data_IF_407933079118
#
_entry.id   IF_407933079118
#
_cell.length_a   1.000
_cell.length_b   1.000
_cell.length_c   1.000
_cell.angle_alpha   90.00
_cell.angle_beta   90.00
_cell.angle_gamma   90.00
#
_symmetry.space_group_name_H-M   'P 1'
#
loop_
_entity.id
_entity.type
_entity.pdbx_description
1 polymer ?
#
# COMPACT_ATOMS: atom_id res chain seq x y z
N UNK A 1 -10.70 2.33 18.77
CA UNK A 1 -10.47 0.97 17.98
C UNK A 1 -9.65 0.32 18.99
N UNK A 2 -9.48 -1.00 19.12
CA UNK A 2 -8.80 -1.38 20.01
C UNK A 2 -7.42 -2.26 18.70
N UNK A 3 -6.22 -2.11 19.55
CA UNK A 3 -5.17 -2.92 18.48
C UNK A 3 -5.02 -4.19 19.27
N UNK A 4 -5.00 -5.15 19.10
CA UNK A 4 -4.15 -6.47 19.88
C UNK A 4 -2.90 -6.83 19.62
N UNK A 5 -2.14 -7.67 20.54
CA UNK A 5 -0.34 -7.62 20.54
C UNK A 5 0.30 -8.18 18.77
N UNK A 6 -0.97 -9.71 18.77
CA UNK A 6 -0.83 -9.37 17.08
C UNK A 6 -0.91 -8.80 15.91
N UNK A 7 -1.44 -8.04 16.31
CA UNK A 7 -1.95 -6.62 14.82
C UNK A 7 -0.81 -6.01 15.30
N UNK A 8 -0.22 -5.27 16.10
CA UNK A 8 0.61 -4.36 15.80
C UNK A 8 2.47 -5.09 15.67
N UNK A 9 2.50 -6.14 16.08
CA UNK A 9 3.53 -7.32 15.68
C UNK A 9 3.21 -7.52 13.79
N UNK A 10 1.87 -7.89 13.16
CA UNK A 10 1.70 -7.96 11.84
C UNK A 10 2.15 -6.90 11.43
N UNK A 11 1.84 -5.68 11.70
CA UNK A 11 2.09 -4.23 10.85
C UNK A 11 3.25 -4.04 11.35
N UNK A 12 3.84 -4.28 12.14
CA UNK A 12 5.28 -3.76 12.27
C UNK A 12 6.33 -4.84 11.32
N UNK A 13 5.89 -6.13 11.19
CA UNK A 13 6.62 -6.66 10.25
C UNK A 13 6.04 -6.56 9.11
N UNK A 14 4.85 -6.11 8.43
CA UNK A 14 5.11 -5.51 7.09
C UNK A 14 5.28 -4.69 6.86
N UNK A 15 5.26 -3.65 7.76
CA UNK A 15 5.76 -2.23 7.66
C UNK A 15 7.13 -2.66 7.17
N UNK A 16 8.04 -3.13 7.88
CA UNK A 16 9.49 -3.39 7.47
C UNK A 16 9.68 -4.02 6.38
N UNK A 17 8.99 -5.35 5.84
CA UNK A 17 9.14 -6.15 4.91
C UNK A 17 8.99 -5.06 3.51
N UNK A 18 7.61 -4.53 3.57
CA UNK A 18 7.74 -3.79 2.56
C UNK A 18 8.73 -2.50 2.07
N UNK A 19 9.14 -1.94 3.24
CA UNK A 19 10.10 -1.03 3.48
C UNK A 19 11.48 -1.60 3.00
N UNK A 20 11.81 -2.65 3.11
CA UNK A 20 13.08 -3.66 3.04
C UNK A 20 12.92 -3.96 1.36
N UNK A 21 11.60 -4.82 0.62
CA UNK A 21 11.39 -4.85 -0.31
C UNK A 21 11.24 -3.82 -1.40
N UNK A 22 10.67 -2.50 -1.30
CA UNK A 22 11.08 -1.38 -1.67
C UNK A 22 12.96 -0.35 -1.72
N UNK A 23 13.16 -0.63 -0.87
CA UNK A 23 14.60 -0.62 -0.46
C UNK A 23 15.59 -1.36 -1.74
N UNK A 24 14.97 -2.25 -2.05
CA UNK A 24 15.79 -3.17 -2.58
C UNK A 24 15.50 -3.61 -4.11
N UNK A 25 13.99 -2.97 -4.13
CA UNK A 25 13.71 -2.16 -5.51
C UNK A 25 13.99 -1.29 -6.24
N UNK A 26 14.46 -0.25 -5.27
CA UNK A 26 15.65 1.41 -5.61
C UNK A 26 16.61 0.90 -5.76
N UNK A 27 17.33 -0.29 -5.02
CA UNK A 27 19.19 -0.32 -4.88
C UNK A 27 18.97 -1.87 -5.34
N UNK A 28 18.73 -2.35 -6.79
CA UNK A 28 18.90 -3.80 -7.04
C UNK A 28 20.32 -4.10 -6.68
N UNK A 29 20.29 -5.49 -5.65
CA UNK A 29 21.70 -5.73 -5.82
C UNK A 29 22.11 -6.81 -7.22
N UNK A 30 23.56 -6.63 -7.41
CA UNK A 30 24.10 -6.99 -8.77
C UNK A 30 25.54 -7.72 -8.10
N UNK A 31 25.87 -8.47 -9.57
CA UNK A 31 27.08 -8.82 -9.43
C UNK A 31 27.99 -8.19 -9.29
N UNK A 32 28.33 -7.10 -9.61
CA UNK A 32 29.43 -5.63 -8.76
C UNK A 32 28.85 -5.24 -7.79
N UNK A 33 28.03 -5.55 -7.41
CA UNK A 33 27.65 -4.68 -5.77
C UNK A 33 27.07 -5.84 -4.84
N UNK A 34 27.59 -6.32 -4.34
CA UNK A 34 27.01 -7.75 -3.08
C UNK A 34 26.73 -7.21 -1.98
N UNK A 35 27.58 -5.22 -1.92
CA UNK A 35 27.82 -5.44 -0.34
C UNK A 35 26.46 -4.10 -0.43
N UNK A 36 25.69 -3.98 -1.28
CA UNK A 36 24.20 -3.04 -1.61
C UNK A 36 23.43 -2.63 -0.20
N UNK A 37 23.37 -3.80 0.66
CA UNK A 37 22.33 -3.95 1.64
C UNK A 37 22.85 -3.45 2.70
N UNK A 38 24.56 -3.31 2.64
CA UNK A 38 25.70 -2.80 4.31
C UNK A 38 25.96 -0.96 4.13
N UNK A 39 25.14 -0.70 2.59
CA UNK A 39 25.32 0.48 2.09
C UNK A 39 24.90 1.43 2.92
N UNK A 40 25.69 3.02 3.17
CA UNK A 40 25.11 4.01 3.59
C UNK A 40 23.87 4.40 2.57
N UNK A 41 23.53 4.27 1.29
CA UNK A 41 23.09 4.49 -0.05
C UNK A 41 21.74 3.67 0.59
N UNK A 42 21.83 2.48 0.92
CA UNK A 42 20.76 1.55 1.14
C UNK A 42 19.93 2.05 2.40
N UNK A 43 20.78 2.18 3.41
CA UNK A 43 19.91 2.62 4.61
C UNK A 43 18.84 3.77 4.55
N UNK A 44 19.82 4.55 3.50
CA UNK A 44 18.76 6.01 3.60
C UNK A 44 17.56 5.53 2.53
N UNK A 45 18.10 4.45 1.36
CA UNK A 45 16.52 4.29 0.44
C UNK A 45 15.59 3.48 1.29
N UNK A 46 15.94 2.59 1.98
CA UNK A 46 15.54 1.58 3.07
C UNK A 46 14.46 2.81 4.16
N UNK A 47 15.40 3.91 3.97
CA UNK A 47 14.52 4.83 5.58
C UNK A 47 13.45 5.44 4.46
N UNK A 48 14.31 6.09 3.15
CA UNK A 48 12.92 6.61 2.09
C UNK A 48 11.82 5.67 2.40
N UNK A 49 12.15 4.52 2.02
CA UNK A 49 11.07 3.61 1.80
C UNK A 49 9.98 3.27 2.22
N UNK A 50 10.12 3.13 3.66
CA UNK A 50 9.68 3.04 5.09
C UNK A 50 8.72 4.01 5.20
N UNK A 51 9.30 5.48 5.03
CA UNK A 51 8.51 6.66 5.50
C UNK A 51 7.28 6.83 4.08
N UNK A 52 7.86 6.48 3.02
CA UNK A 52 6.94 6.57 2.06
C UNK A 52 6.00 5.27 1.27
N UNK A 53 6.37 4.07 0.76
CA UNK A 53 5.73 3.42 0.44
C UNK A 53 4.92 2.69 2.16
N UNK A 54 5.85 2.30 3.11
CA UNK A 54 5.75 1.71 4.47
C UNK A 54 4.62 2.29 5.21
N UNK A 55 4.90 3.91 4.99
CA UNK A 55 3.41 4.59 5.75
C UNK A 55 2.04 4.96 5.36
N UNK A 56 2.19 4.49 3.42
CA UNK A 56 1.14 4.46 3.04
C UNK A 56 0.63 3.41 2.73
N UNK A 57 1.16 2.36 2.59
CA UNK A 57 0.42 0.76 3.46
C UNK A 57 -0.08 1.15 4.75
N UNK A 58 0.05 1.32 5.83
CA UNK A 58 -0.24 1.42 6.78
C UNK A 58 -0.99 2.42 7.04
N UNK A 59 -1.12 3.51 6.41
CA UNK A 59 -2.89 4.41 6.09
C UNK A 59 -3.81 3.59 5.88
N UNK A 60 -3.30 2.57 4.43
CA UNK A 60 -3.84 1.77 4.01
C UNK A 60 -4.78 0.69 4.92
N UNK A 61 -4.27 0.24 5.35
CA UNK A 61 -4.57 -0.91 5.90
C UNK A 61 -5.28 0.08 7.28
N UNK A 62 -5.23 0.53 7.55
CA UNK A 62 -5.36 1.46 8.97
C UNK A 62 -7.03 1.50 8.39
N UNK A 63 -7.19 2.06 7.30
CA UNK A 63 -8.76 2.94 6.60
C UNK A 63 -9.26 1.78 6.56
N UNK A 64 -9.22 0.85 6.12
CA UNK A 64 -9.60 0.00 5.83
C UNK A 64 -10.71 -0.42 7.76
N UNK A 65 -9.70 -0.80 8.37
CA UNK A 65 -10.11 -1.32 9.83
C UNK A 65 -10.39 0.23 10.24
N UNK A 66 -10.68 1.15 10.27
CA UNK A 66 -11.25 2.30 10.84
C UNK A 66 -13.10 2.29 10.39
N UNK A 67 -12.82 2.16 9.05
CA UNK A 67 -14.50 2.23 8.39
C UNK A 67 -14.98 1.00 8.62
N UNK A 68 -13.99 -0.44 8.85
CA UNK A 68 -14.97 -1.30 9.36
C UNK A 68 -15.34 -1.24 10.89
N UNK A 69 -14.53 -0.77 11.54
CA UNK A 69 -15.32 -0.85 13.15
C UNK A 69 -15.72 0.42 13.18
N UNK A 70 -16.37 1.54 12.16
CA UNK A 70 -17.20 2.62 12.75
C UNK A 70 -18.46 2.05 11.59
N UNK A 71 -18.43 1.02 11.17
CA UNK A 71 -20.03 -0.29 11.12
C UNK A 71 -19.92 -1.11 11.93
N UNK A 72 -19.31 -0.73 13.05
CA UNK A 72 -19.66 -2.17 14.52
C UNK A 72 -18.68 -3.22 14.05
N UNK A 73 -18.24 -3.61 13.05
CA UNK A 73 -17.02 -4.70 12.48
C UNK A 73 -16.23 -4.72 13.92
N UNK A 74 -16.04 -6.47 13.95
CA UNK A 74 -14.25 -6.42 15.19
C UNK A 74 -13.41 -6.67 13.45
N UNK A 75 -12.53 -6.02 13.64
CA UNK A 75 -11.26 -5.74 12.87
C UNK A 75 -10.29 -5.58 12.83
N UNK A 76 -9.11 -6.57 12.37
CA UNK A 76 -7.82 -6.50 13.02
C UNK A 76 -7.10 -7.34 11.28
N UNK A 77 -5.81 -6.60 11.40
CA UNK A 77 -4.80 -6.71 9.92
C UNK A 77 -3.83 -8.17 10.63
N UNK A 78 -4.12 -8.65 9.81
CA UNK A 78 -3.21 -9.68 9.71
C UNK A 78 -2.12 -9.73 8.29
N UNK A 79 -0.86 -10.12 8.67
CA UNK A 79 0.01 -9.80 7.53
C UNK A 79 0.17 -11.67 7.29
N UNK A 80 0.21 -11.25 5.86
CA UNK A 80 0.37 -12.85 5.33
C UNK A 80 2.05 -12.90 4.77
N UNK A 81 2.78 -13.93 5.81
CA UNK A 81 4.20 -14.06 5.47
C UNK A 81 4.64 -14.36 4.88
N UNK A 82 3.72 -15.65 3.43
CA UNK A 82 4.98 -15.85 2.67
C UNK A 82 4.53 -14.80 1.63
N UNK A 83 3.37 -14.31 1.25
CA UNK A 83 3.43 -12.98 0.45
C UNK A 83 4.37 -11.72 0.64
N UNK A 84 4.49 -11.83 1.93
CA UNK A 84 5.33 -10.61 2.91
C UNK A 84 7.20 -10.77 2.12
N UNK A 85 7.56 -11.93 2.08
CA UNK A 85 8.76 -13.01 1.62
C UNK A 85 8.89 -13.14 0.01
N UNK A 86 7.39 -13.51 -0.48
CA UNK A 86 7.37 -12.90 -1.97
C UNK A 86 7.58 -11.16 -1.95
N UNK A 87 7.43 -10.42 -1.50
CA UNK A 87 7.33 -9.04 -1.74
C UNK A 87 8.88 -8.66 -1.67
N UNK A 88 9.62 -8.99 -0.63
CA UNK A 88 11.07 -8.85 -0.44
C UNK A 88 11.72 -9.77 -1.99
N UNK A 89 10.94 -10.65 -2.05
CA UNK A 89 12.08 -11.46 -3.29
C UNK A 89 11.53 -10.90 -4.01
N UNK A 90 10.82 -10.36 -4.63
CA UNK A 90 10.24 -9.79 -5.72
C UNK A 90 11.02 -8.29 -5.97
N UNK A 91 11.05 -7.85 -4.94
CA UNK A 91 12.34 -6.54 -4.96
C UNK A 91 13.02 -6.59 -5.10
N UNK A 92 14.62 -8.17 -4.91
CA UNK A 92 15.52 -8.62 -5.51
C UNK A 92 15.26 -8.74 -6.76
N UNK A 93 14.58 -9.04 -7.55
CA UNK A 93 14.13 -9.30 -8.70
C UNK A 93 13.63 -8.32 -9.47
N UNK A 94 13.83 -7.40 -9.29
CA UNK A 94 13.12 -5.83 -9.65
C UNK A 94 11.67 -5.84 -10.18
N UNK A 95 10.80 -6.54 -9.37
CA UNK A 95 9.42 -6.35 -9.18
C UNK A 95 8.38 -6.45 -8.55
N UNK A 96 7.14 -5.92 -8.11
CA UNK A 96 6.75 -5.61 -6.92
C UNK A 96 5.41 -6.40 -6.70
N UNK A 97 5.10 -7.36 -6.23
CA UNK A 97 3.94 -7.90 -5.43
C UNK A 97 3.47 -7.93 -4.20
N UNK A 98 2.90 -7.06 -4.17
CA UNK A 98 2.56 -7.10 -2.57
C UNK A 98 0.73 -7.05 -2.02
N UNK A 99 0.93 -7.87 -1.70
CA UNK A 99 -0.60 -8.52 -0.68
C UNK A 99 0.17 -8.96 0.61
N UNK A 100 0.47 -7.86 1.17
CA UNK A 100 1.23 -8.24 2.24
C UNK A 100 0.41 -8.81 3.66
N UNK A 101 -0.98 -8.55 3.30
CA UNK A 101 -2.00 -9.17 4.37
C UNK A 101 -3.47 -8.88 4.20
N UNK A 102 -3.91 -8.69 5.10
CA UNK A 102 -5.46 -8.16 5.04
C UNK A 102 -6.46 -7.73 6.14
N UNK A 103 -7.18 -6.89 6.22
CA UNK A 103 -7.79 -6.89 7.53
C UNK A 103 -8.90 -7.76 7.56
N UNK A 104 -8.85 -8.53 8.20
CA UNK A 104 -10.21 -9.67 8.65
C UNK A 104 -10.83 -8.73 9.57
N UNK A 105 -12.30 -8.75 9.02
CA UNK A 105 -13.36 -8.35 9.67
C UNK A 105 -14.66 -9.25 9.94
N UNK A 106 -15.10 -9.35 11.17
CA UNK A 106 -16.18 -10.36 11.86
C UNK A 106 -17.36 -9.61 12.20
N UNK A 107 -18.44 -9.75 11.20
CA UNK A 107 -20.02 -8.70 11.72
C UNK A 107 -20.86 -9.23 10.90
N UNK A 108 -21.88 -9.06 11.22
CA UNK A 108 -23.30 -8.40 9.92
C UNK A 108 -22.43 -7.10 9.10
N UNK A 109 -22.13 -7.57 7.63
CA UNK A 109 -22.15 -6.26 6.77
C UNK A 109 -22.51 -5.97 5.90
N UNK A 110 -23.42 -5.22 5.16
CA UNK A 110 -24.08 -5.13 3.69
C UNK A 110 -23.51 -5.09 2.99
N UNK A 111 -23.61 -4.97 1.34
CA UNK A 111 -23.20 -4.71 0.64
C UNK A 111 -22.32 -3.31 0.33
N UNK A 112 -23.40 -2.64 0.57
CA UNK A 112 -22.17 -1.06 0.79
C UNK A 112 -21.44 -0.84 1.53
N UNK A 113 -21.57 -1.21 3.09
CA UNK A 113 -20.72 -1.12 3.83
C UNK A 113 -19.22 -2.05 3.23
N UNK A 114 -19.27 -3.13 2.83
CA UNK A 114 -18.30 -3.87 2.22
C UNK A 114 -17.46 -3.45 1.23
N UNK A 115 -18.73 -2.37 0.03
CA UNK A 115 -17.61 -0.96 -0.70
C UNK A 115 -16.97 -0.26 -0.09
N UNK A 116 -17.85 0.26 0.75
CA UNK A 116 -17.40 1.50 1.41
C UNK A 116 -15.63 0.89 2.47
N UNK A 117 -15.66 0.06 2.95
CA UNK A 117 -14.78 -0.42 3.71
C UNK A 117 -13.38 -0.97 2.54
N UNK A 118 -13.96 -1.57 1.51
CA UNK A 118 -12.76 -1.62 0.16
C UNK A 118 -12.05 -0.63 -0.15
N UNK A 119 -13.28 0.63 -0.07
CA UNK A 119 -12.65 1.58 -1.25
C UNK A 119 -11.86 2.63 0.27
N UNK A 120 -12.16 2.84 1.42
CA UNK A 120 -11.16 2.96 2.41
C UNK A 120 -9.95 3.56 2.26
N UNK A 121 -9.03 1.96 1.72
CA UNK A 121 -7.68 2.07 1.35
C UNK A 121 -7.20 2.95 0.52
N UNK A 122 -7.78 2.38 -1.16
CA UNK A 122 -7.30 3.50 -2.03
C UNK A 122 -7.43 4.58 -1.96
N UNK A 123 -8.81 5.60 -0.98
CA UNK A 123 -8.74 6.84 -0.61
C UNK A 123 -7.98 7.12 -0.16
N UNK A 124 -7.36 6.24 1.35
CA UNK A 124 -6.42 6.77 2.25
C UNK A 124 -4.87 7.07 1.44
N UNK A 125 -4.88 6.34 0.58
CA UNK A 125 -3.12 6.13 -0.58
C UNK A 125 -3.23 7.50 -1.08
N UNK A 126 -4.94 8.35 -2.08
CA UNK A 126 -4.97 9.16 -2.62
C UNK A 126 -4.67 10.27 -1.74
N UNK A 127 -5.36 10.12 -0.70
CA UNK A 127 -5.15 11.52 0.36
C UNK A 127 -3.13 11.79 0.69
N UNK A 128 -2.82 10.65 1.13
CA UNK A 128 -1.55 10.18 1.65
C UNK A 128 -0.45 11.07 0.22
N UNK A 129 -0.87 10.57 -0.77
CA UNK A 129 -0.67 11.10 -2.07
C UNK A 129 -0.47 12.93 -2.10
N UNK A 130 -1.70 13.39 -1.60
CA UNK A 130 -2.15 14.81 -1.91
C UNK A 130 -0.77 15.47 -0.92
N UNK A 131 -0.75 14.62 0.52
CA UNK A 131 0.02 14.78 1.63
C UNK A 131 1.57 14.90 0.84
N UNK A 132 2.03 14.05 0.11
CA UNK A 132 3.83 14.07 0.08
C UNK A 132 3.37 15.29 -1.45
N UNK A 133 2.32 15.28 -2.14
CA UNK A 133 2.67 16.48 -3.34
C UNK A 133 2.97 17.90 -2.73
N UNK A 134 2.08 18.20 -1.58
CA UNK A 134 2.49 19.26 -0.43
C UNK A 134 3.99 19.12 0.02
N UNK A 135 4.43 18.63 0.25
CA UNK A 135 6.09 18.08 0.51
C UNK A 135 6.99 18.20 -0.40
N UNK A 136 6.77 18.08 -1.88
CA UNK A 136 7.71 18.29 -2.85
C UNK A 136 8.38 19.37 -3.05
N UNK A 137 8.01 20.90 -2.61
CA UNK A 137 8.56 21.74 -2.37
C UNK A 137 10.32 22.02 -1.81
N UNK A 138 9.94 20.96 -0.79
CA UNK A 138 10.50 21.13 0.23
C UNK A 138 11.70 19.98 0.45
N UNK A 139 11.08 18.83 -0.15
CA UNK A 139 12.13 17.31 -0.32
C UNK A 139 11.60 16.71 -1.34
N UNK A 140 12.77 16.35 -2.21
CA UNK A 140 12.61 15.62 -3.52
C UNK A 140 12.34 14.64 -3.37
N UNK A 141 12.48 13.78 -1.67
CA UNK A 141 12.24 12.61 -1.46
C UNK A 141 10.40 12.48 -1.44
N UNK A 142 9.74 13.27 -1.60
CA UNK A 142 8.39 13.66 -1.15
C UNK A 142 7.97 12.78 -2.83
N UNK A 143 8.43 13.30 -3.45
CA UNK A 143 7.87 12.79 -5.27
C UNK A 143 7.68 11.40 -5.25
N UNK A 144 8.88 10.52 -4.44
CA UNK A 144 8.66 8.75 -4.32
C UNK A 144 7.61 8.70 -3.52
N UNK A 145 7.23 9.49 -2.62
CA UNK A 145 5.66 9.60 -1.99
C UNK A 145 4.43 9.46 -2.64
N UNK A 146 4.25 10.69 -3.24
CA UNK A 146 3.51 10.67 -4.32
C UNK A 146 3.55 9.83 -5.14
N UNK A 147 4.36 9.43 -5.92
CA UNK A 147 4.58 8.19 -6.97
C UNK A 147 3.50 6.71 -6.54
N UNK A 148 4.53 6.39 -5.33
CA UNK A 148 3.89 5.15 -4.71
C UNK A 148 2.79 4.94 -3.98
N UNK A 149 2.70 6.05 -3.82
CA UNK A 149 1.08 6.00 -2.96
C UNK A 149 -0.51 6.37 -4.23
N UNK A 150 -0.09 6.35 -5.22
CA UNK A 150 -0.94 6.78 -6.45
C UNK A 150 -0.52 5.59 -7.16
N UNK A 151 0.44 4.77 -7.76
CA UNK A 151 0.93 3.47 -7.70
C UNK A 151 -0.42 2.32 -6.84
N UNK A 152 -0.06 2.50 -5.43
CA UNK A 152 -0.67 1.66 -4.59
C UNK A 152 -2.10 1.93 -4.93
N UNK A 153 -3.03 3.10 -5.04
CA UNK A 153 -4.23 3.53 -5.03
C UNK A 153 -4.66 3.30 -6.08
N UNK A 154 -3.95 3.18 -7.50
CA UNK A 154 -4.53 2.46 -8.72
C UNK A 154 -4.26 0.94 -9.30
N UNK A 155 -3.10 0.56 -8.31
CA UNK A 155 -3.21 -1.31 -8.28
C UNK A 155 -4.30 -1.62 -7.47
N UNK A 156 -4.71 -1.15 -6.28
CA UNK A 156 -5.56 -1.88 -5.79
C UNK A 156 -7.09 -1.63 -5.90
N UNK A 157 -6.91 -0.39 -7.13
CA UNK A 157 -8.55 -0.43 -7.74
C UNK A 157 -8.68 -1.01 -8.89
N UNK A 158 -7.53 -2.26 -9.21
CA UNK A 158 -7.91 -3.22 -10.38
C UNK A 158 -8.61 -3.68 -10.27
N UNK A 159 -9.45 -3.99 -11.09
CA UNK A 159 -11.01 -5.17 -10.97
C UNK A 159 -10.74 -6.30 -10.77
N UNK A 160 -9.96 -7.02 -10.23
CA UNK A 160 -9.39 -8.52 -10.09
C UNK A 160 -9.16 -9.00 -8.76
N UNK A 161 -9.29 -10.82 -8.84
CA UNK A 161 -9.16 -11.25 -7.48
C UNK A 161 -9.37 -10.51 -5.90
N UNK A 162 -8.46 -10.24 -5.47
CA UNK A 162 -8.77 -10.21 -3.76
C UNK A 162 -8.29 -8.30 -3.80
N UNK A 163 -8.31 -7.31 -4.68
CA UNK A 163 -8.31 -6.57 -5.08
C UNK A 163 -9.20 -5.55 -4.35
N UNK A 164 -9.61 -4.04 -3.80
CA UNK A 164 -10.02 -3.40 -3.41
C UNK A 164 -11.30 -2.85 -4.34
N UNK A 165 -10.96 -2.65 -5.64
CA UNK A 165 -11.25 -2.10 -7.17
C UNK A 165 -12.45 -3.36 -7.44
N UNK A 166 -12.01 -4.46 -6.92
CA UNK A 166 -13.12 -5.84 -7.25
C UNK A 166 -14.26 -5.75 -6.79
N UNK A 167 -14.36 -5.37 -5.33
CA UNK A 167 -15.15 -4.99 -4.01
C UNK A 167 -15.88 -3.97 -4.38
N UNK A 168 -15.09 -3.10 -4.72
CA UNK A 168 -16.12 -1.65 -4.74
C UNK A 168 -17.01 -1.74 -6.09
N UNK A 169 -16.10 -2.10 -7.31
CA UNK A 169 -16.91 -2.51 -8.72
C UNK A 169 -18.48 -3.42 -8.14
N UNK A 170 -18.50 -4.53 -7.64
CA UNK A 170 -19.52 -5.37 -7.39
C UNK A 170 -20.46 -4.66 -6.54
N UNK A 171 -20.32 -3.49 -5.33
CA UNK A 171 -21.02 -2.65 -5.30
C UNK A 171 -21.23 -1.76 -5.40
N UNK A 172 -20.87 -0.53 -6.15
CA UNK A 172 -20.83 0.39 -6.96
C UNK A 172 -20.22 0.74 -8.34
N UNK A 173 -20.63 0.50 -9.54
CA UNK A 173 -19.95 0.99 -10.61
C UNK A 173 -19.28 2.21 -10.78
N UNK A 174 -20.39 2.94 -10.34
CA UNK A 174 -20.24 4.53 -10.45
C UNK A 174 -19.10 5.15 -9.73
N UNK A 175 -18.95 4.53 -8.40
CA UNK A 175 -17.67 4.81 -7.40
C UNK A 175 -16.69 4.65 -7.84
N UNK A 176 -16.71 3.10 -8.62
CA UNK A 176 -15.47 2.55 -8.46
C UNK A 176 -14.65 2.91 -10.13
N UNK A 177 -15.42 3.51 -10.65
CA UNK A 177 -14.61 4.54 -12.31
C UNK A 177 -14.60 5.89 -11.54
N UNK A 178 -15.07 6.16 -10.82
CA UNK A 178 -14.75 7.56 -10.03
C UNK A 178 -13.15 7.61 -9.41
N UNK A 179 -13.35 6.57 -8.94
CA UNK A 179 -11.49 6.37 -8.16
C UNK A 179 -10.79 5.88 -9.55
N UNK A 180 -11.00 4.41 -9.39
CA UNK A 180 -10.36 3.94 -10.85
C UNK A 180 -9.05 4.21 -11.24
N UNK A 181 -10.71 5.50 -12.44
CA UNK A 181 -10.13 5.88 -13.25
C UNK A 181 -9.06 7.13 -13.05
N UNK A 182 -9.22 8.21 -12.45
CA UNK A 182 -8.13 9.16 -11.66
C UNK A 182 -6.78 8.38 -11.32
N UNK A 183 -6.79 7.43 -10.32
CA UNK A 183 -6.05 7.26 -9.83
C UNK A 183 -5.14 5.82 -10.92
N UNK A 184 -5.18 5.05 -11.57
CA UNK A 184 -5.06 4.72 -12.49
C UNK A 184 -4.55 5.62 -13.98
N UNK A 185 -4.80 6.29 -13.97
CA UNK A 185 -4.59 7.84 -15.00
C UNK A 185 -3.48 8.27 -14.90
N UNK A 186 -3.53 8.84 -13.30
CA UNK A 186 -2.57 9.37 -12.85
C UNK A 186 -0.84 8.79 -12.45
N UNK A 187 -1.75 7.44 -11.71
CA UNK A 187 0.09 6.36 -11.79
C UNK A 187 0.43 6.09 -13.36
N UNK A 188 -0.42 6.34 -14.78
CA UNK A 188 0.57 5.69 -15.57
C UNK A 188 1.11 7.16 -16.12
N UNK A 189 0.27 8.37 -16.14
CA UNK A 189 0.86 9.71 -15.95
C UNK A 189 2.67 9.91 -15.82
N UNK A 190 2.59 9.08 -14.15
CA UNK A 190 3.79 9.33 -13.36
C UNK A 190 4.75 7.90 -13.66
N UNK A 191 4.18 7.23 -14.50
CA UNK A 191 5.05 6.24 -14.71
C UNK A 191 5.57 6.31 -16.46
N UNK A 192 5.12 7.79 -16.50
CA UNK A 192 5.66 8.06 -18.52
C UNK A 192 4.95 7.54 -19.47
N UNK A 193 4.08 6.38 -19.07
CA UNK A 193 2.81 5.64 -19.99
C UNK A 193 2.08 6.43 -21.00
N UNK A 194 2.04 8.22 -20.46
CA UNK A 194 0.79 8.97 -21.29
C UNK A 194 1.31 10.11 -20.65
#
# INVERSE_FOLDING_TARGET
MNYSRRELKDLAVAWLALGLAFGLLLSPISATRLDVVVSPEFAVLFAVSLVTAGVGFLGHELAHKAVAVHFGQHAEFRADYGMLLLAIAGGLAGFLFAAPGAVHHAGRITNRQRGLVALAGPVANLAMAGVFWALTPISAIASYGVLINVLLAGFNMLPFGPLDGNTVRKWSLGVYVAVAVPSILLALRLLGFV
#
